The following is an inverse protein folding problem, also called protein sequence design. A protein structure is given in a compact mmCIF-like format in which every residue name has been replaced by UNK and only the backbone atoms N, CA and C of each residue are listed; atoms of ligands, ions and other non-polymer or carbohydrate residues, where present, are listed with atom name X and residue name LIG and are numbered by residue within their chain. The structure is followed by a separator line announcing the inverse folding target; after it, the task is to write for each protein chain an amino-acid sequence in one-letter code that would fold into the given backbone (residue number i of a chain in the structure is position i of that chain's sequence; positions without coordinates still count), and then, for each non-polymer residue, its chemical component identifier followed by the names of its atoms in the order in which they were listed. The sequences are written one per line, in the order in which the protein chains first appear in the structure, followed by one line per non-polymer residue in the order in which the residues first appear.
data_IF_004641525364
#
_entry.id   IF_004641525364
#
_cell.length_a   1.000
_cell.length_b   1.000
_cell.length_c   1.000
_cell.angle_alpha   90.00
_cell.angle_beta   90.00
_cell.angle_gamma   90.00
#
_symmetry.space_group_name_H-M   'P 1'
#
loop_
_entity.id
_entity.type
_entity.pdbx_description
1 polymer ?
#
# COMPACT_ATOMS: atom_id res chain seq x y z
N UNK A 1 17.83 2.72 -5.20
CA UNK A 1 17.90 2.79 -6.66
C UNK A 1 18.17 3.69 -7.08
N UNK A 2 19.41 4.42 -8.13
CA UNK A 2 19.33 5.59 -8.63
C UNK A 2 18.60 5.80 -9.77
N UNK A 3 17.46 6.45 -10.12
CA UNK A 3 16.95 6.79 -11.48
C UNK A 3 17.67 7.54 -12.59
N UNK A 4 17.63 7.75 -13.69
CA UNK A 4 18.66 8.75 -14.67
C UNK A 4 18.09 9.41 -15.13
N UNK A 5 16.48 9.58 -14.50
CA UNK A 5 15.53 10.53 -14.31
C UNK A 5 14.58 10.90 -13.14
N UNK A 6 14.19 12.26 -13.35
CA UNK A 6 13.42 12.33 -12.40
C UNK A 6 11.65 12.07 -12.73
N UNK A 7 11.29 12.16 -13.78
CA UNK A 7 10.20 11.23 -14.66
C UNK A 7 10.27 9.64 -14.49
N UNK A 8 11.12 8.82 -14.41
CA UNK A 8 11.25 7.74 -13.94
C UNK A 8 10.99 7.61 -12.50
N UNK A 9 11.60 8.12 -11.56
CA UNK A 9 11.36 8.35 -10.28
C UNK A 9 9.81 8.20 -9.76
N UNK A 10 9.00 9.24 -10.44
CA UNK A 10 8.09 9.66 -10.17
C UNK A 10 6.88 8.43 -10.77
N UNK A 11 7.33 7.80 -11.96
CA UNK A 11 6.57 6.99 -12.74
C UNK A 11 6.44 5.32 -11.65
N UNK A 12 8.41 5.06 -11.35
CA UNK A 12 7.84 4.27 -9.82
C UNK A 12 7.52 4.43 -8.70
N UNK A 13 7.28 5.90 -8.14
CA UNK A 13 6.78 6.00 -6.73
C UNK A 13 5.35 5.32 -7.43
N UNK A 14 4.61 6.37 -8.27
CA UNK A 14 3.52 5.72 -9.00
C UNK A 14 3.00 4.71 -8.39
N UNK A 15 3.27 3.40 -9.51
CA UNK A 15 3.14 2.46 -9.18
C UNK A 15 3.35 1.29 -8.29
N UNK A 16 4.52 2.01 -6.94
CA UNK A 16 4.46 1.30 -6.29
C UNK A 16 3.57 1.65 -4.85
N UNK A 17 2.54 2.36 -5.34
CA UNK A 17 1.44 2.70 -4.46
C UNK A 17 0.26 2.02 -4.68
N UNK A 18 -0.01 2.65 -5.97
CA UNK A 18 -1.34 1.43 -6.78
C UNK A 18 -0.67 1.20 -7.94
N UNK A 19 -1.92 0.26 -8.52
CA UNK A 19 -2.16 0.17 -10.06
C UNK A 19 -2.97 0.83 -10.96
N UNK A 20 -2.19 1.41 -11.82
CA UNK A 20 -2.70 2.27 -12.81
C UNK A 20 -2.86 1.61 -14.08
N UNK A 21 -3.66 2.08 -14.85
CA UNK A 21 -3.93 1.92 -16.28
C UNK A 21 -3.27 3.02 -17.25
N UNK A 22 -2.24 2.94 -18.33
CA UNK A 22 -1.35 3.37 -19.05
C UNK A 22 -1.92 4.81 -19.00
N UNK A 23 -3.55 5.27 -19.51
CA UNK A 23 -3.85 6.21 -19.97
C UNK A 23 -3.96 7.41 -18.66
N UNK A 24 -4.08 6.63 -17.32
CA UNK A 24 -3.97 7.41 -16.26
C UNK A 24 -2.58 7.94 -15.05
N UNK A 25 -1.62 7.28 -15.82
CA UNK A 25 -0.09 7.77 -16.32
C UNK A 25 0.23 8.74 -17.19
N UNK A 26 -0.43 8.22 -18.17
CA UNK A 26 -0.43 9.79 -19.33
C UNK A 26 -0.70 10.77 -18.73
N UNK A 27 -1.83 10.78 -18.06
CA UNK A 27 -2.41 11.89 -17.53
C UNK A 27 -1.90 12.91 -16.46
N UNK A 28 -1.46 11.82 -15.21
CA UNK A 28 -0.81 12.13 -14.14
C UNK A 28 0.71 12.87 -14.31
N UNK A 29 1.48 11.87 -15.84
CA UNK A 29 2.79 12.51 -15.33
C UNK A 29 2.63 13.54 -16.88
N UNK A 30 1.64 14.16 -17.60
CA UNK A 30 1.20 15.04 -18.24
C UNK A 30 2.53 14.90 -19.87
N UNK A 31 2.44 13.33 -20.00
CA UNK A 31 2.71 12.91 -21.71
C UNK A 31 1.89 12.09 -21.87
N UNK A 32 2.41 11.82 -22.88
CA UNK A 32 1.81 10.96 -24.28
C UNK A 32 1.40 9.26 -23.59
N UNK A 33 0.84 8.95 -24.05
CA UNK A 33 0.94 7.06 -23.52
C UNK A 33 1.78 6.44 -24.26
N UNK A 34 2.31 6.75 -25.41
CA UNK A 34 3.73 5.86 -26.18
C UNK A 34 4.87 6.45 -25.24
N UNK A 35 4.64 7.77 -24.72
CA UNK A 35 5.72 8.23 -23.70
C UNK A 35 5.89 7.19 -22.55
N UNK A 36 4.51 6.87 -21.86
CA UNK A 36 4.51 5.90 -20.40
C UNK A 36 5.11 4.62 -21.04
N UNK A 37 4.69 3.73 -22.00
CA UNK A 37 4.96 2.32 -22.79
C UNK A 37 6.54 2.75 -22.59
N UNK A 38 7.65 3.79 -23.29
CA UNK A 38 8.68 3.85 -23.53
C UNK A 38 9.56 3.81 -22.18
N UNK A 39 8.70 4.84 -20.94
CA UNK A 39 9.60 4.75 -19.49
C UNK A 39 9.08 3.90 -18.64
N UNK A 40 8.20 2.89 -18.82
CA UNK A 40 8.06 1.49 -18.69
C UNK A 40 8.94 0.48 -18.69
N UNK A 41 9.50 0.88 -19.82
CA UNK A 41 10.47 0.15 -20.84
C UNK A 41 12.07 0.15 -20.19
N UNK A 42 12.07 0.76 -20.11
CA UNK A 42 13.66 1.82 -19.49
C UNK A 42 13.24 1.61 -17.91
N UNK A 43 12.40 1.64 -17.33
CA UNK A 43 11.90 1.70 -15.92
C UNK A 43 12.28 -0.50 -15.56
N UNK A 44 11.46 -1.16 -16.18
CA UNK A 44 11.95 -2.79 -16.35
C UNK A 44 13.42 -2.51 -16.29
N UNK A 45 14.13 -2.50 -17.30
CA UNK A 45 15.39 -2.27 -17.82
C UNK A 45 16.39 -1.58 -16.47
N UNK A 46 15.42 -1.24 -15.73
CA UNK A 46 16.28 -0.88 -14.16
C UNK A 46 15.90 -1.71 -13.56
N UNK A 47 15.12 -2.60 -13.30
CA UNK A 47 14.73 -3.32 -12.36
C UNK A 47 14.69 -4.80 -12.53
N UNK A 48 15.38 -5.07 -13.58
CA UNK A 48 15.90 -6.62 -13.63
C UNK A 48 17.16 -6.70 -13.29
N UNK A 49 18.19 -5.76 -13.07
CA UNK A 49 19.04 -6.27 -12.35
C UNK A 49 18.43 -6.40 -10.30
N UNK A 50 17.49 -5.87 -10.08
CA UNK A 50 16.81 -6.52 -9.00
C UNK A 50 15.82 -7.94 -9.27
N UNK A 51 15.97 -8.14 -9.88
CA UNK A 51 14.54 -9.47 -10.18
C UNK A 51 13.34 -8.59 -10.40
N UNK A 52 13.05 -7.80 -10.70
CA UNK A 52 11.57 -7.18 -10.79
C UNK A 52 11.04 -6.48 -12.10
N UNK A 53 9.95 -6.37 -12.13
CA UNK A 53 9.50 -5.52 -13.24
C UNK A 53 7.73 -5.25 -13.17
N UNK A 54 7.40 -4.42 -13.99
CA UNK A 54 6.10 -3.78 -14.36
C UNK A 54 5.54 -4.31 -15.20
N UNK A 55 4.32 -4.76 -15.24
CA UNK A 55 3.59 -5.72 -16.12
C UNK A 55 2.46 -5.34 -16.47
N UNK A 56 1.86 -5.05 -17.67
CA UNK A 56 0.33 -4.28 -17.95
C UNK A 56 -0.54 -5.90 -17.82
N UNK A 57 -1.58 -5.58 -16.72
CA UNK A 57 -2.86 -6.77 -16.93
C UNK A 57 -3.48 -5.85 -17.13
N UNK A 58 -4.71 -6.33 -18.39
CA UNK A 58 -5.70 -5.70 -19.09
C UNK A 58 -6.72 -5.67 -17.98
N UNK A 59 -7.17 -4.41 -17.75
CA UNK A 59 -8.30 -4.11 -17.13
C UNK A 59 -7.67 -3.62 -16.02
N UNK A 60 -6.71 -4.00 -15.16
CA UNK A 60 -6.31 -3.31 -14.07
C UNK A 60 -5.12 -2.78 -13.96
N UNK A 61 -4.07 -2.69 -15.38
CA UNK A 61 -3.13 -1.55 -15.31
C UNK A 61 -1.82 -2.37 -15.10
N UNK A 62 -0.81 -1.72 -14.60
CA UNK A 62 0.47 -2.00 -14.40
C UNK A 62 0.53 -2.72 -12.74
N UNK A 63 1.18 -3.86 -12.89
CA UNK A 63 1.28 -4.51 -11.71
C UNK A 63 3.06 -4.86 -11.63
N UNK A 64 3.46 -4.87 -10.38
CA UNK A 64 4.88 -5.29 -10.32
C UNK A 64 4.87 -7.11 -9.67
N UNK A 65 5.02 -7.49 -10.81
CA UNK A 65 6.26 -9.02 -10.86
C UNK A 65 7.38 -8.93 -10.24
N UNK A 66 7.59 -9.89 -9.34
CA UNK A 66 9.24 -10.33 -8.82
C UNK A 66 9.13 -11.68 -9.21
N UNK A 67 10.13 -11.64 -10.40
CA UNK A 67 10.93 -12.73 -10.84
C UNK A 67 11.50 -13.53 -9.97
N UNK A 68 12.86 -13.11 -9.13
CA UNK A 68 13.77 -13.39 -8.14
C UNK A 68 13.36 -13.21 -6.53
N UNK A 69 12.56 -13.77 -5.79
CA UNK A 69 12.56 -13.48 -4.33
C UNK A 69 13.29 -13.06 -3.50
N UNK A 70 14.84 -14.00 -4.29
CA UNK A 70 16.40 -14.40 -3.12
C UNK A 70 17.37 -12.78 -3.41
N UNK A 71 16.82 -12.50 -4.92
CA UNK A 71 17.62 -11.29 -4.89
C UNK A 71 17.47 -9.64 -4.36
N UNK A 72 15.51 -10.00 -4.22
CA UNK A 72 14.81 -8.56 -3.91
C UNK A 72 14.99 -8.47 -2.33
N UNK A 73 15.78 -9.58 -1.83
CA UNK A 73 15.68 -9.35 0.02
C UNK A 73 16.03 -8.32 0.59
N UNK A 74 16.63 -7.50 -0.25
CA UNK A 74 17.38 -6.20 0.86
C UNK A 74 16.97 -4.84 0.80
N UNK A 75 16.22 -4.07 0.10
CA UNK A 75 16.00 -3.14 -0.23
C UNK A 75 14.73 -2.27 -0.50
N UNK A 76 13.73 -3.26 -1.02
CA UNK A 76 12.40 -3.00 -1.37
C UNK A 76 11.63 -3.13 -0.26
N UNK A 77 11.63 -2.51 0.83
CA UNK A 77 10.37 -2.19 1.44
C UNK A 77 9.63 -2.19 0.58
N UNK A 78 8.62 -2.50 0.19
CA UNK A 78 7.04 -1.77 -0.62
C UNK A 78 6.74 -0.88 0.40
N UNK A 79 5.98 0.27 0.64
CA UNK A 79 5.02 0.76 1.64
C UNK A 79 4.12 -0.20 1.45
N UNK A 80 4.11 -0.20 2.53
CA UNK A 80 2.45 -1.50 2.92
C UNK A 80 1.49 -0.81 1.76
N UNK A 81 0.80 -1.87 1.01
CA UNK A 81 0.36 -1.29 0.31
C UNK A 81 -1.05 -0.74 1.07
N UNK A 82 -1.55 0.97 0.42
CA UNK A 82 -2.46 1.41 1.02
C UNK A 82 -3.12 0.53 0.21
N UNK A 83 -3.51 -0.65 0.90
CA UNK A 83 -5.02 -1.65 0.20
C UNK A 83 -5.81 -0.89 -0.16
N UNK A 84 -6.27 -0.63 -0.81
CA UNK A 84 -7.60 -0.95 -1.46
C UNK A 84 -8.43 -0.43 -0.31
N UNK A 85 -9.17 1.19 -0.35
CA UNK A 85 -9.45 1.69 0.56
C UNK A 85 -10.67 1.01 1.47
N UNK A 86 -10.43 -0.13 2.22
CA UNK A 86 -11.58 -1.09 3.09
C UNK A 86 -12.00 -0.33 4.21
N UNK A 87 -13.26 -0.02 3.66
CA UNK A 87 -14.23 0.49 4.83
C UNK A 87 -14.34 -0.25 5.99
N UNK A 88 -13.71 -0.84 7.14
CA UNK A 88 -14.23 -1.49 8.13
C UNK A 88 -15.67 -1.27 8.45
N UNK A 89 -16.44 -2.32 8.54
CA UNK A 89 -17.75 -1.62 8.99
C UNK A 89 -17.65 -1.55 10.24
N UNK A 90 -18.25 -0.86 10.72
CA UNK A 90 -18.56 0.10 12.26
C UNK A 90 -18.45 -1.44 12.93
N UNK A 91 -19.10 -2.49 12.90
CA UNK A 91 -19.25 -3.54 13.71
C UNK A 91 -18.27 -4.38 14.00
N UNK A 92 -17.55 -4.37 12.92
CA UNK A 92 -15.85 -5.35 13.21
C UNK A 92 -14.81 -4.00 13.34
N UNK A 93 -15.25 -3.30 13.86
CA UNK A 93 -14.11 -1.90 14.42
C UNK A 93 -12.96 -2.24 15.33
N UNK A 94 -13.81 -2.93 16.44
CA UNK A 94 -13.26 -3.04 17.31
C UNK A 94 -12.71 -4.37 17.99
N UNK A 95 -13.09 -5.11 16.72
CA UNK A 95 -12.21 -6.59 17.08
C UNK A 95 -11.14 -6.24 16.30
N UNK A 96 -11.28 -5.54 14.91
CA UNK A 96 -9.49 -5.21 13.81
C UNK A 96 -8.81 -4.68 14.79
N UNK A 97 -9.31 -3.51 15.64
CA UNK A 97 -8.09 -2.76 16.42
C UNK A 97 -7.97 -3.51 17.67
N UNK A 98 -8.20 -4.50 18.12
CA UNK A 98 -8.05 -5.64 19.05
C UNK A 98 -7.02 -6.70 18.27
N UNK A 99 -7.15 -7.39 17.39
CA UNK A 99 -6.65 -8.11 16.80
C UNK A 99 -4.77 -7.44 16.05
N UNK A 100 -5.08 -6.23 15.98
CA UNK A 100 -4.25 -5.32 15.26
C UNK A 100 -2.94 -4.60 15.94
N UNK A 101 -3.73 -4.21 17.56
CA UNK A 101 -2.75 -4.06 18.72
C UNK A 101 -1.96 -5.27 19.59
N UNK A 102 -2.82 -6.66 19.39
CA UNK A 102 -1.99 -8.04 20.08
C UNK A 102 -1.54 -8.29 19.06
N UNK A 103 -1.25 -8.31 17.37
CA UNK A 103 -0.42 -8.43 16.73
C UNK A 103 0.66 -7.67 16.18
N UNK A 104 0.47 -5.96 16.69
CA UNK A 104 1.26 -5.55 16.28
C UNK A 104 2.64 -5.22 17.34
N UNK A 105 4.12 -5.20 16.60
CA UNK A 105 5.06 -5.60 17.57
C UNK A 105 5.82 -3.73 17.37
N UNK A 106 5.13 -2.95 17.16
CA UNK A 106 4.91 -1.60 17.05
C UNK A 106 4.03 -0.55 17.40
N UNK A 107 4.47 0.53 18.12
CA UNK A 107 2.98 1.79 18.11
C UNK A 107 2.35 2.11 16.96
N UNK A 108 1.02 2.34 16.96
CA UNK A 108 0.24 2.32 15.90
C UNK A 108 0.02 3.79 16.61
N UNK A 109 0.25 4.71 15.33
CA UNK A 109 -0.71 6.22 15.39
C UNK A 109 -1.93 5.96 14.68
N UNK A 110 -2.54 6.78 15.87
CA UNK A 110 -4.41 6.54 15.54
C UNK A 110 -4.90 7.49 14.48
N UNK A 111 -4.04 8.71 13.82
CA UNK A 111 -4.21 9.24 12.80
C UNK A 111 -3.58 8.34 11.41
N UNK A 112 -2.92 7.47 11.14
CA UNK A 112 -2.42 6.94 10.55
C UNK A 112 -3.89 6.02 10.11
N UNK A 113 -3.72 5.23 11.21
CA UNK A 113 -5.15 4.33 11.25
C UNK A 113 -6.27 4.70 10.57
N UNK A 114 -6.94 6.41 11.23
CA UNK A 114 -8.20 6.61 11.02
C UNK A 114 -7.80 7.21 9.29
N UNK A 115 -7.15 7.62 8.82
CA UNK A 115 -6.55 7.66 7.41
C UNK A 115 -6.98 6.22 6.66
N UNK A 116 -6.23 5.59 7.06
CA UNK A 116 -6.58 4.03 6.62
C UNK A 116 -7.93 3.62 6.37
N UNK A 117 -8.82 3.74 7.57
CA UNK A 117 -10.27 3.16 7.32
C UNK A 117 -11.48 4.25 7.24
N UNK A 118 -10.85 5.53 7.16
CA UNK A 118 -11.64 6.76 6.18
C UNK A 118 -12.98 6.90 7.43
N UNK A 119 -11.87 7.22 8.47
CA UNK A 119 -12.54 7.15 9.73
C UNK A 119 -12.08 8.44 10.84
N UNK A 120 -13.23 9.62 11.30
CA UNK A 120 -12.51 10.42 11.83
C UNK A 120 -11.36 9.39 13.22
N UNK A 121 -10.49 10.42 13.75
CA UNK A 121 -9.82 9.91 15.06
C UNK A 121 -10.72 10.01 16.18
N UNK A 122 -11.71 11.04 16.15
CA UNK A 122 -12.68 10.60 17.46
C UNK A 122 -13.11 9.29 17.05
N UNK A 123 -13.81 9.17 16.03
CA UNK A 123 -14.32 7.65 15.88
C UNK A 123 -13.57 6.62 16.58
N UNK A 124 -12.52 6.87 15.97
CA UNK A 124 -11.36 5.22 16.50
C UNK A 124 -11.42 5.73 18.11
N UNK A 125 -10.95 6.96 18.65
CA UNK A 125 -10.65 7.32 20.15
C UNK A 125 -11.80 6.43 20.53
N UNK A 126 -13.47 6.65 20.00
CA UNK A 126 -14.59 5.97 21.12
C UNK A 126 -14.59 4.51 21.18
N UNK A 127 -13.81 3.70 19.44
CA UNK A 127 -13.60 2.16 19.35
C UNK A 127 -12.50 1.79 20.58
N UNK A 128 -11.92 2.93 20.39
CA UNK A 128 -10.90 2.12 21.48
C UNK A 128 -11.30 2.12 22.85
N UNK A 129 -11.94 3.05 23.32
CA UNK A 129 -12.30 3.05 24.89
C UNK A 129 -13.21 1.61 24.58
N UNK A 130 -14.24 1.54 23.79
CA UNK A 130 -14.90 0.34 23.67
C UNK A 130 -14.82 -0.83 23.86
N UNK A 131 -13.40 -0.91 23.02
CA UNK A 131 -12.75 -2.05 23.10
C UNK A 131 -11.99 -2.55 24.17
N UNK A 132 -11.46 -1.41 25.08
CA UNK A 132 -10.79 -1.61 26.19
C UNK A 132 -11.89 -1.90 27.53
N UNK A 133 -12.98 -1.80 27.68
CA UNK A 133 -14.28 -1.58 28.35
C UNK A 133 -14.37 -3.79 28.05
N UNK A 134 -14.40 -4.23 26.86
CA UNK A 134 -14.36 -5.72 26.56
C UNK A 134 -13.50 -6.33 26.84
N UNK A 135 -12.21 -5.95 27.09
CA UNK A 135 -11.14 -6.92 27.46
C UNK A 135 -11.38 -7.15 28.37
N UNK A 136 -11.43 -6.55 29.93
CA UNK A 136 -12.20 -7.32 31.22
C UNK A 136 -13.17 -8.73 31.04
N UNK A 137 -14.14 -7.88 30.29
CA UNK A 137 -15.00 -9.34 29.83
C UNK A 137 -14.50 -10.85 29.70
N UNK A 138 -13.27 -10.69 28.59
CA UNK A 138 -12.90 -11.91 27.92
C UNK A 138 -11.96 -12.45 29.10
N UNK A 139 -11.81 -12.20 30.17
CA UNK A 139 -10.56 -12.63 31.22
C UNK A 139 -11.72 -13.44 32.66
N UNK A 140 -12.74 -12.80 31.98
CA UNK A 140 -13.40 -13.99 33.48
C UNK A 140 -14.19 -14.82 33.00
N UNK A 141 -14.06 -15.72 31.60
CA UNK A 141 -14.05 -16.65 31.19
C UNK A 141 -13.36 -18.09 31.49
N UNK A 142 -12.02 -17.44 31.78
CA UNK A 142 -11.45 -19.03 32.05
C UNK A 142 -10.53 -19.42 33.32
#
# INVERSE_FOLDING_TARGET
MRFPNQRLAQLFTLLRNETLPQDELAQRLSVSTRTVRADITALNTLLAQYGAQFILNRGSGYQLKIDNPTSFRGRWRRPRRRRSTCRVPPEDRITFLLVRFLTSAFSIKLEDLADEWFVSRATLQNDMVEGARALPALSADS
#
